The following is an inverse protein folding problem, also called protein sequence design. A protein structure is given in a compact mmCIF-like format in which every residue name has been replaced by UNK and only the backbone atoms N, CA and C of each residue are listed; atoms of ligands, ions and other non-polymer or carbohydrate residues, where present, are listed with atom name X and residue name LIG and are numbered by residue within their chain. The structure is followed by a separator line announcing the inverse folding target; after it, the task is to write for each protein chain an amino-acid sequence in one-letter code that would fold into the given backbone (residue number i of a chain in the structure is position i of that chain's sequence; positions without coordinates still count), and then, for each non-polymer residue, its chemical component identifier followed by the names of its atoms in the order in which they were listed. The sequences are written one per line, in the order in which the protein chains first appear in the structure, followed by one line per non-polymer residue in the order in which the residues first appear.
data_IF_410285405027
#
_entry.id   IF_410285405027
#
_cell.length_a   1.000
_cell.length_b   1.000
_cell.length_c   1.000
_cell.angle_alpha   90.00
_cell.angle_beta   90.00
_cell.angle_gamma   90.00
#
_symmetry.space_group_name_H-M   'P 1'
#
loop_
_entity.id
_entity.type
_entity.pdbx_description
1 polymer ?
#
# COMPACT_ATOMS: atom_id res chain seq x y z
N UNK A 1 16.27 -71.60 -49.05
CA UNK A 1 16.21 -70.14 -48.83
C UNK A 1 15.01 -69.50 -48.24
N UNK A 2 14.78 -69.92 -47.24
CA UNK A 2 13.44 -69.12 -46.59
C UNK A 2 13.77 -67.81 -46.16
N UNK A 3 12.63 -67.09 -46.79
CA UNK A 3 12.98 -65.75 -46.45
C UNK A 3 11.52 -65.07 -46.17
N UNK A 4 11.77 -65.24 -44.58
CA UNK A 4 11.09 -64.74 -43.63
C UNK A 4 10.57 -63.33 -43.73
N UNK A 5 9.39 -62.51 -44.75
CA UNK A 5 8.54 -61.77 -44.48
C UNK A 5 8.13 -61.16 -43.00
N UNK A 6 9.20 -60.31 -42.33
CA UNK A 6 8.83 -59.57 -41.33
C UNK A 6 7.34 -58.86 -41.45
N UNK A 7 6.39 -59.26 -41.38
CA UNK A 7 4.85 -58.34 -41.33
C UNK A 7 5.26 -57.80 -39.88
N UNK A 8 5.51 -56.83 -40.39
CA UNK A 8 5.13 -54.99 -39.71
C UNK A 8 3.76 -55.49 -38.84
N UNK A 9 3.76 -55.36 -37.68
CA UNK A 9 2.65 -55.64 -37.41
C UNK A 9 2.29 -54.12 -36.40
N UNK A 10 1.43 -53.25 -37.44
CA UNK A 10 1.07 -52.20 -37.24
C UNK A 10 0.41 -52.27 -36.10
N UNK A 11 0.90 -52.06 -34.88
CA UNK A 11 0.12 -51.66 -33.84
C UNK A 11 -0.50 -50.37 -33.68
N UNK A 12 -1.78 -50.96 -34.32
CA UNK A 12 -2.94 -50.50 -33.84
C UNK A 12 -3.07 -49.12 -32.87
N UNK A 13 -2.91 -48.49 -32.45
CA UNK A 13 -2.71 -47.57 -30.78
C UNK A 13 -4.10 -47.09 -30.28
N UNK A 14 -5.13 -48.02 -30.40
CA UNK A 14 -6.17 -47.56 -29.59
C UNK A 14 -5.70 -46.64 -28.09
N UNK A 15 -6.08 -45.51 -28.21
CA UNK A 15 -5.65 -44.59 -26.90
C UNK A 15 -7.09 -44.06 -26.42
N UNK A 16 -7.19 -44.49 -24.79
CA UNK A 16 -8.09 -44.03 -24.04
C UNK A 16 -7.88 -42.35 -24.13
N UNK A 17 -8.87 -41.38 -24.23
CA UNK A 17 -8.68 -40.10 -24.27
C UNK A 17 -10.28 -39.68 -24.23
N UNK A 18 -10.02 -38.44 -23.24
CA UNK A 18 -10.67 -37.21 -22.66
C UNK A 18 -10.86 -36.16 -23.36
N UNK A 19 -11.51 -35.11 -23.38
CA UNK A 19 -11.92 -33.68 -23.43
C UNK A 19 -11.84 -32.83 -22.49
N UNK A 20 -10.97 -31.45 -22.69
CA UNK A 20 -11.15 -30.55 -22.14
C UNK A 20 -11.01 -29.24 -22.78
N UNK A 21 -12.35 -28.19 -22.32
CA UNK A 21 -11.97 -26.77 -23.23
C UNK A 21 -11.70 -26.02 -21.60
N UNK A 22 -10.69 -25.07 -22.30
CA UNK A 22 -10.87 -23.51 -21.65
C UNK A 22 -11.68 -22.38 -21.98
N UNK A 23 -12.20 -21.30 -21.70
CA UNK A 23 -12.60 -20.41 -21.63
C UNK A 23 -11.47 -19.47 -21.89
N UNK A 24 -11.38 -18.59 -22.99
CA UNK A 24 -9.92 -17.70 -23.58
C UNK A 24 -10.82 -15.88 -23.57
N UNK A 25 -10.10 -14.95 -22.84
CA UNK A 25 -10.67 -13.66 -22.97
C UNK A 25 -10.39 -13.11 -24.53
N UNK A 26 -11.06 -11.84 -25.11
CA UNK A 26 -10.25 -10.80 -25.78
C UNK A 26 -9.13 -10.37 -26.31
N UNK A 27 -8.36 -10.79 -24.15
CA UNK A 27 -7.34 -10.03 -24.47
C UNK A 27 -6.00 -11.11 -24.36
N UNK A 28 -6.33 -12.51 -24.79
CA UNK A 28 -5.89 -14.01 -25.13
C UNK A 28 -5.91 -14.83 -23.18
N UNK A 29 -6.20 -13.99 -22.71
CA UNK A 29 -6.13 -14.73 -21.61
C UNK A 29 -7.15 -16.14 -21.02
N UNK A 30 -5.94 -16.90 -20.67
CA UNK A 30 -6.92 -18.31 -20.60
C UNK A 30 -7.40 -19.02 -19.41
N UNK A 31 -8.20 -18.99 -19.16
CA UNK A 31 -9.32 -19.45 -17.32
C UNK A 31 -8.81 -21.13 -17.40
N UNK A 32 -9.20 -21.25 -16.18
CA UNK A 32 -8.69 -22.95 -15.92
C UNK A 32 -9.74 -24.09 -16.93
N UNK A 33 -8.93 -25.31 -17.25
CA UNK A 33 -9.87 -25.92 -18.04
C UNK A 33 -11.58 -26.77 -17.22
N UNK A 34 -12.23 -26.67 -18.04
CA UNK A 34 -13.63 -27.64 -18.04
C UNK A 34 -13.68 -29.05 -16.92
N UNK A 35 -14.62 -29.40 -16.10
CA UNK A 35 -14.09 -31.19 -15.71
C UNK A 35 -14.07 -31.76 -17.40
N UNK A 36 -13.21 -33.18 -17.29
CA UNK A 36 -12.85 -33.80 -18.38
C UNK A 36 -14.38 -34.28 -18.70
N UNK A 37 -14.67 -34.50 -20.03
CA UNK A 37 -15.28 -35.30 -20.43
C UNK A 37 -15.07 -36.75 -20.13
N UNK A 38 -16.70 -37.88 -20.58
CA UNK A 38 -16.31 -39.04 -20.25
C UNK A 38 -15.03 -39.96 -21.32
N UNK A 39 -14.17 -41.10 -20.89
CA UNK A 39 -13.27 -41.50 -21.24
C UNK A 39 -14.17 -42.43 -23.18
N UNK A 40 -13.41 -42.17 -24.02
CA UNK A 40 -13.63 -42.66 -24.73
C UNK A 40 -11.97 -43.26 -25.57
N UNK A 41 -12.52 -44.44 -26.47
CA UNK A 41 -11.30 -44.98 -27.27
C UNK A 41 -11.71 -44.14 -28.33
N UNK A 42 -10.22 -43.59 -29.16
CA UNK A 42 -9.66 -43.12 -30.46
C UNK A 42 -9.01 -43.77 -30.91
N UNK A 43 -9.22 -44.25 -32.36
CA UNK A 43 -8.23 -44.65 -33.40
C UNK A 43 -7.15 -43.43 -33.89
N UNK A 44 -6.22 -43.74 -34.52
CA UNK A 44 -5.80 -42.15 -35.09
C UNK A 44 -6.86 -42.30 -36.46
N UNK A 45 -6.80 -41.29 -36.65
CA UNK A 45 -7.41 -40.58 -38.26
C UNK A 45 -9.08 -40.33 -37.88
N UNK A 46 -9.54 -41.27 -36.29
CA UNK A 46 -10.93 -41.36 -36.24
C UNK A 46 -11.39 -40.07 -35.90
N UNK A 47 -12.85 -39.64 -36.10
CA UNK A 47 -13.46 -37.89 -35.76
C UNK A 47 -14.10 -38.30 -34.83
N UNK A 48 -13.88 -37.63 -33.93
CA UNK A 48 -14.74 -37.28 -32.96
C UNK A 48 -15.48 -35.89 -32.92
N UNK A 49 -17.08 -36.26 -32.64
CA UNK A 49 -17.76 -35.46 -32.15
C UNK A 49 -17.45 -35.05 -30.61
N UNK A 50 -17.05 -33.43 -30.20
CA UNK A 50 -17.20 -32.77 -29.22
C UNK A 50 -18.79 -32.27 -29.01
N UNK A 51 -19.59 -32.70 -28.02
CA UNK A 51 -20.70 -31.54 -27.83
C UNK A 51 -20.67 -31.30 -26.82
N UNK A 52 -21.62 -30.55 -26.03
CA UNK A 52 -22.21 -29.87 -24.89
C UNK A 52 -21.07 -28.79 -24.33
N UNK A 53 -20.46 -28.15 -25.16
CA UNK A 53 -19.67 -27.25 -24.26
C UNK A 53 -20.27 -25.91 -23.99
N UNK A 54 -20.04 -25.23 -22.82
CA UNK A 54 -21.20 -23.59 -22.36
C UNK A 54 -20.72 -23.13 -23.48
N UNK A 55 -22.00 -22.89 -24.12
CA UNK A 55 -22.48 -21.94 -25.08
C UNK A 55 -22.28 -20.32 -24.12
N UNK A 56 -22.74 -20.52 -22.76
CA UNK A 56 -23.21 -19.68 -22.10
C UNK A 56 -22.18 -17.91 -21.97
N UNK A 57 -22.92 -17.12 -22.45
CA UNK A 57 -22.55 -15.83 -21.99
C UNK A 57 -22.89 -15.25 -20.74
N UNK A 58 -23.48 -16.09 -20.09
CA UNK A 58 -24.18 -15.47 -18.57
C UNK A 58 -23.31 -15.28 -17.70
N UNK A 59 -22.19 -15.16 -17.32
CA UNK A 59 -21.30 -14.31 -16.58
C UNK A 59 -21.34 -12.70 -17.37
N UNK A 60 -22.27 -11.88 -16.88
CA UNK A 60 -22.51 -11.06 -17.36
C UNK A 60 -20.58 -9.92 -16.61
N UNK A 61 -20.12 -8.93 -16.90
CA UNK A 61 -18.50 -8.60 -16.98
C UNK A 61 -17.66 -9.08 -17.18
N UNK A 62 -17.82 -10.56 -18.19
CA UNK A 62 -16.41 -11.05 -19.10
C UNK A 62 -16.18 -10.72 -20.30
N UNK A 63 -14.96 -10.61 -20.57
CA UNK A 63 -14.72 -10.46 -21.74
C UNK A 63 -14.36 -11.31 -22.48
N UNK A 64 -15.28 -12.71 -22.39
CA UNK A 64 -14.86 -14.11 -23.09
C UNK A 64 -15.06 -13.83 -24.52
N UNK A 65 -14.26 -14.48 -25.52
CA UNK A 65 -13.91 -14.17 -27.18
C UNK A 65 -14.19 -15.82 -27.39
N UNK A 66 -13.24 -17.12 -27.05
CA UNK A 66 -13.16 -17.78 -27.51
C UNK A 66 -12.95 -19.32 -26.41
N UNK A 67 -13.00 -20.51 -26.77
CA UNK A 67 -12.33 -21.53 -26.15
C UNK A 67 -11.52 -22.47 -27.41
N UNK A 68 -10.60 -22.62 -25.81
CA UNK A 68 -9.72 -23.96 -26.65
C UNK A 68 -9.97 -25.24 -26.22
N UNK A 69 -9.59 -25.99 -27.10
CA UNK A 69 -10.08 -27.68 -26.65
C UNK A 69 -8.80 -27.96 -26.83
N UNK A 70 -9.03 -29.19 -26.12
CA UNK A 70 -7.64 -29.97 -25.29
C UNK A 70 -7.99 -31.16 -25.30
N UNK A 71 -7.09 -32.26 -25.94
CA UNK A 71 -7.04 -33.58 -25.72
C UNK A 71 -6.05 -34.55 -25.29
N UNK A 72 -6.32 -35.80 -23.98
CA UNK A 72 -5.13 -36.03 -23.12
C UNK A 72 -4.71 -37.17 -24.06
N UNK A 73 -3.62 -37.23 -24.19
CA UNK A 73 -2.62 -37.73 -24.56
C UNK A 73 -1.47 -38.29 -23.85
N UNK A 74 -1.59 -39.19 -23.92
CA UNK A 74 -0.79 -40.57 -23.12
C UNK A 74 0.88 -40.77 -23.82
N UNK A 75 1.74 -40.01 -23.19
CA UNK A 75 3.39 -39.82 -23.73
C UNK A 75 3.76 -41.25 -22.66
N UNK A 76 5.33 -41.43 -23.02
CA UNK A 76 5.70 -42.78 -21.96
C UNK A 76 5.59 -42.63 -20.54
N UNK A 77 5.64 -41.03 -20.20
CA UNK A 77 5.81 -41.26 -18.59
C UNK A 77 4.55 -40.48 -18.06
N UNK A 78 4.00 -39.59 -18.37
CA UNK A 78 2.54 -38.49 -18.10
C UNK A 78 1.24 -38.65 -19.18
N UNK A 79 0.06 -38.52 -19.19
CA UNK A 79 -0.54 -38.36 -19.66
C UNK A 79 -0.93 -36.77 -19.56
N UNK A 80 -1.23 -36.11 -20.49
CA UNK A 80 -1.35 -34.37 -20.50
C UNK A 80 -2.69 -34.26 -21.96
N UNK A 81 -3.04 -32.94 -21.20
CA UNK A 81 -4.32 -32.52 -22.48
C UNK A 81 -3.57 -31.57 -23.47
N UNK A 82 -2.93 -31.89 -24.90
CA UNK A 82 -2.54 -31.40 -25.49
C UNK A 82 -3.57 -30.47 -26.38
N UNK A 83 -3.60 -29.32 -27.35
CA UNK A 83 -4.41 -28.88 -27.95
C UNK A 83 -4.69 -28.99 -28.97
N UNK A 84 -5.95 -29.20 -29.56
CA UNK A 84 -6.72 -29.53 -30.38
C UNK A 84 -7.07 -28.48 -31.53
N UNK A 85 -7.81 -27.35 -31.12
CA UNK A 85 -7.67 -26.38 -32.12
C UNK A 85 -8.75 -25.48 -30.80
N UNK A 86 -9.07 -23.64 -31.48
CA UNK A 86 -9.61 -22.73 -30.77
C UNK A 86 -10.58 -22.64 -31.63
N UNK A 87 -11.96 -22.32 -30.82
CA UNK A 87 -13.30 -22.02 -31.25
C UNK A 87 -13.47 -21.00 -30.88
N UNK A 88 -14.86 -20.51 -31.54
CA UNK A 88 -15.48 -18.93 -31.62
C UNK A 88 -16.85 -19.66 -29.77
N UNK A 89 -16.70 -18.50 -28.95
CA UNK A 89 -17.44 -18.84 -27.84
C UNK A 89 -18.94 -19.63 -28.05
N UNK A 90 -19.68 -18.84 -29.12
CA UNK A 90 -20.77 -19.22 -29.57
C UNK A 90 -21.05 -21.16 -30.19
N UNK A 91 -19.31 -21.54 -30.12
CA UNK A 91 -19.22 -22.88 -30.59
C UNK A 91 -19.72 -24.32 -29.99
N UNK A 92 -21.54 -24.71 -29.92
CA UNK A 92 -21.34 -25.58 -28.73
C UNK A 92 -21.13 -27.09 -29.13
N UNK A 93 -20.89 -27.35 -30.55
CA UNK A 93 -20.52 -28.60 -30.91
C UNK A 93 -19.65 -28.01 -32.09
N UNK A 94 -18.00 -29.13 -31.84
CA UNK A 94 -17.13 -29.22 -32.87
C UNK A 94 -16.23 -30.38 -33.20
N UNK A 95 -15.76 -30.78 -34.07
CA UNK A 95 -15.25 -32.17 -34.52
C UNK A 95 -13.45 -31.78 -34.26
N UNK A 96 -12.96 -32.90 -33.84
CA UNK A 96 -11.63 -33.58 -33.55
C UNK A 96 -11.05 -34.69 -34.68
N UNK A 97 -10.46 -34.83 -35.54
CA UNK A 97 -9.66 -35.40 -36.39
C UNK A 97 -8.24 -35.80 -36.52
N UNK A 98 -7.15 -34.92 -35.63
CA UNK A 98 -6.61 -34.85 -35.21
C UNK A 98 -5.50 -36.41 -35.28
N UNK A 99 -4.54 -37.02 -35.36
CA UNK A 99 -3.38 -37.93 -35.16
C UNK A 99 -2.87 -37.55 -33.44
N UNK A 100 -2.66 -38.52 -32.63
CA UNK A 100 -2.05 -38.20 -31.49
C UNK A 100 -0.57 -37.26 -32.02
N UNK A 101 0.14 -37.44 -32.93
CA UNK A 101 1.66 -36.36 -33.35
C UNK A 101 1.33 -35.38 -33.77
N UNK A 102 -0.11 -35.28 -34.41
CA UNK A 102 -0.46 -33.80 -34.55
C UNK A 102 -0.77 -32.99 -33.60
N UNK A 103 -1.30 -33.11 -31.99
CA UNK A 103 -1.76 -32.28 -30.81
C UNK A 103 -0.12 -31.01 -30.80
N UNK A 104 -0.61 -30.32 -30.19
CA UNK A 104 0.33 -29.05 -30.13
C UNK A 104 0.86 -28.97 -28.64
N UNK A 105 0.84 -27.87 -28.57
CA UNK A 105 1.11 -27.30 -26.52
C UNK A 105 0.36 -28.41 -25.81
N UNK A 106 1.10 -28.37 -24.78
CA UNK A 106 0.21 -28.66 -23.95
C UNK A 106 -0.23 -27.74 -22.87
N UNK A 107 -1.46 -27.91 -22.22
CA UNK A 107 -2.68 -26.82 -21.74
C UNK A 107 -1.75 -26.26 -20.55
N UNK A 108 -1.49 -25.15 -20.71
CA UNK A 108 -1.06 -24.61 -19.06
C UNK A 108 -1.52 -24.15 -18.51
N UNK A 109 -3.14 -23.97 -18.31
CA UNK A 109 -4.03 -23.64 -17.36
C UNK A 109 -4.99 -24.54 -16.16
N UNK A 110 -3.64 -25.57 -16.32
CA UNK A 110 -4.79 -27.11 -15.41
C UNK A 110 -4.97 -26.64 -14.00
N UNK A 111 -3.80 -25.13 -13.71
CA UNK A 111 -3.90 -25.33 -12.11
C UNK A 111 -4.34 -23.82 -12.27
N UNK A 112 -5.06 -22.99 -13.54
CA UNK A 112 -4.89 -21.74 -13.19
C UNK A 112 -6.63 -21.39 -12.66
N UNK A 113 -6.88 -21.43 -11.48
CA UNK A 113 -8.22 -21.16 -11.15
C UNK A 113 -8.36 -19.83 -10.56
N UNK A 114 -9.35 -19.31 -10.55
CA UNK A 114 -9.93 -17.95 -10.37
C UNK A 114 -9.24 -17.48 -8.60
N UNK A 115 -9.35 -16.34 -8.50
CA UNK A 115 -8.98 -15.44 -6.86
C UNK A 115 -10.04 -16.02 -5.95
N UNK A 116 -9.85 -16.28 -4.31
CA UNK A 116 -10.98 -16.65 -3.83
C UNK A 116 -12.23 -14.87 -3.92
N UNK A 117 -13.42 -15.61 -4.24
CA UNK A 117 -14.62 -14.78 -4.20
C UNK A 117 -15.41 -15.10 -3.45
N UNK A 118 -16.70 -14.24 -3.10
CA UNK A 118 -17.49 -14.07 -1.85
C UNK A 118 -18.62 -15.37 -2.32
N UNK A 119 -17.98 -16.78 -3.06
CA UNK A 119 -19.14 -17.83 -2.44
C UNK A 119 -18.29 -18.42 -1.03
N UNK A 120 -19.04 -18.19 0.00
CA UNK A 120 -18.88 -18.97 1.00
C UNK A 120 -18.49 -20.69 1.26
N UNK A 121 -19.54 -20.82 0.27
CA UNK A 121 -19.29 -22.49 -0.05
C UNK A 121 -18.44 -22.91 -0.58
N UNK A 122 -17.51 -22.30 -1.14
CA UNK A 122 -16.62 -22.72 -1.86
C UNK A 122 -15.26 -22.17 -0.86
N UNK A 123 -15.31 -20.56 -0.82
CA UNK A 123 -14.03 -20.54 -0.11
C UNK A 123 -14.72 -19.47 1.25
N UNK A 124 -14.71 -20.44 2.32
CA UNK A 124 -15.24 -20.62 4.32
C UNK A 124 -14.27 -19.00 4.47
N UNK A 125 -13.42 -18.69 4.06
CA UNK A 125 -12.84 -17.35 4.50
C UNK A 125 -13.17 -16.16 3.86
N UNK A 126 -13.60 -15.88 3.17
CA UNK A 126 -14.19 -15.11 1.89
C UNK A 126 -13.32 -14.68 0.67
N UNK A 127 -13.63 -13.68 0.07
CA UNK A 127 -13.09 -12.96 -0.75
C UNK A 127 -11.69 -12.65 -0.43
N UNK A 128 -11.17 -12.74 -1.59
CA UNK A 128 -9.66 -12.24 -1.36
C UNK A 128 -9.35 -10.70 -1.44
N UNK A 129 -8.81 -9.99 -0.63
CA UNK A 129 -8.42 -8.72 0.06
C UNK A 129 -7.38 -8.40 -0.23
N UNK A 130 -6.88 -7.04 0.01
CA UNK A 130 -5.29 -6.46 -0.31
C UNK A 130 -4.56 -6.96 -1.58
N UNK A 131 -5.29 -6.55 -2.71
CA UNK A 131 -4.50 -7.10 -3.92
C UNK A 131 -3.00 -6.33 -3.95
N UNK A 132 -1.81 -6.60 -3.83
CA UNK A 132 -0.22 -6.08 -3.65
C UNK A 132 0.11 -6.69 -4.83
N UNK A 133 0.89 -5.36 -5.92
CA UNK A 133 1.85 -5.78 -6.81
C UNK A 133 2.98 -5.89 -6.19
N UNK A 134 4.03 -7.49 -6.39
CA UNK A 134 5.11 -8.15 -6.22
C UNK A 134 6.27 -7.76 -7.20
N UNK A 135 7.29 -8.11 -7.19
CA UNK A 135 8.39 -8.38 -7.99
C UNK A 135 7.95 -9.26 -9.06
N UNK A 136 8.64 -9.41 -10.59
CA UNK A 136 8.68 -10.39 -11.68
C UNK A 136 7.06 -10.88 -12.02
N UNK A 137 6.17 -9.56 -11.87
CA UNK A 137 4.80 -9.69 -12.20
C UNK A 137 4.05 -10.48 -11.47
N UNK A 138 4.23 -10.70 -10.05
CA UNK A 138 3.52 -11.63 -8.91
C UNK A 138 2.19 -10.80 -8.77
N UNK A 139 1.35 -10.76 -8.69
CA UNK A 139 0.08 -10.33 -7.52
C UNK A 139 0.43 -11.11 -6.21
N UNK A 140 -0.01 -10.63 -4.93
CA UNK A 140 -0.37 -11.37 -3.83
C UNK A 140 -1.68 -10.52 -3.23
N UNK A 141 -2.37 -11.38 -2.96
CA UNK A 141 -3.94 -11.19 -1.72
C UNK A 141 -3.75 -11.88 -0.65
N UNK A 142 -4.70 -11.99 -0.24
CA UNK A 142 -5.06 -12.67 1.31
C UNK A 142 -6.95 -13.00 1.82
N UNK A 143 -7.01 -14.33 1.98
CA UNK A 143 -8.46 -14.70 2.38
C UNK A 143 -8.10 -15.67 3.97
N UNK A 144 -8.88 -14.42 5.09
CA UNK A 144 -8.36 -14.73 6.38
C UNK A 144 -6.76 -15.19 6.60
N UNK A 145 -7.32 -16.43 7.04
CA UNK A 145 -5.46 -16.85 7.08
C UNK A 145 -4.73 -17.11 6.16
N UNK A 146 -4.62 -17.47 4.89
CA UNK A 146 -4.32 -17.63 3.68
C UNK A 146 -3.65 -16.55 2.91
N UNK A 147 -2.19 -16.22 2.61
CA UNK A 147 -1.85 -15.38 1.77
C UNK A 147 -1.99 -16.17 0.42
N UNK A 148 -2.26 -15.80 -0.40
CA UNK A 148 -2.22 -16.22 -1.63
C UNK A 148 -1.22 -15.82 -3.09
N UNK A 149 -1.25 -15.97 -3.98
CA UNK A 149 0.07 -15.30 -5.01
C UNK A 149 -0.42 -15.94 -6.53
N UNK A 150 -0.42 -14.98 -7.41
CA UNK A 150 -0.80 -15.58 -8.34
C UNK A 150 0.43 -15.75 -9.74
N UNK A 151 0.43 -16.64 -10.95
CA UNK A 151 1.12 -16.57 -11.69
C UNK A 151 1.43 -15.64 -12.21
N UNK A 152 3.40 -15.31 -12.53
CA UNK A 152 3.56 -14.51 -13.08
C UNK A 152 2.99 -13.92 -14.11
N UNK A 153 2.70 -12.16 -14.15
CA UNK A 153 1.85 -11.83 -15.11
C UNK A 153 0.99 -12.33 -15.59
N UNK A 154 0.04 -12.87 -14.97
CA UNK A 154 -1.32 -13.15 -15.28
C UNK A 154 -1.97 -13.37 -13.55
N UNK A 155 -2.61 -12.21 -13.56
CA UNK A 155 -3.58 -11.56 -12.21
C UNK A 155 -5.12 -12.55 -12.38
N UNK A 156 -5.28 -12.92 -13.30
CA UNK A 156 -6.29 -14.05 -13.15
C UNK A 156 -6.11 -15.57 -12.95
N UNK A 157 -4.87 -15.80 -12.57
CA UNK A 157 -4.31 -17.32 -12.42
C UNK A 157 -4.03 -16.94 -10.87
N UNK A 158 -4.83 -17.98 -10.23
CA UNK A 158 -4.13 -17.79 -8.56
C UNK A 158 -4.62 -19.50 -7.97
N UNK A 159 -2.81 -20.38 -8.41
CA UNK A 159 -3.19 -21.80 -8.41
C UNK A 159 -3.45 -22.11 -6.79
N UNK A 160 -3.50 -22.96 -6.29
CA UNK A 160 -3.84 -23.46 -5.00
C UNK A 160 -2.80 -23.79 -4.27
N UNK A 161 -1.79 -24.44 -5.11
CA UNK A 161 -0.65 -24.78 -4.61
C UNK A 161 0.21 -23.68 -3.91
N UNK A 162 0.09 -21.90 -4.58
CA UNK A 162 0.58 -20.94 -4.19
C UNK A 162 -0.11 -20.31 -3.24
N UNK A 163 -1.11 -20.80 -1.98
CA UNK A 163 -1.44 -20.93 -1.14
C UNK A 163 -0.70 -21.20 -0.15
N UNK A 164 -0.33 -20.35 1.12
CA UNK A 164 0.40 -20.53 2.16
C UNK A 164 -0.72 -20.20 3.75
N UNK A 165 -0.68 -20.99 4.55
CA UNK A 165 -1.53 -20.72 5.66
C UNK A 165 -0.62 -20.34 6.63
N UNK A 166 -1.16 -19.39 7.37
CA UNK A 166 -0.89 -18.69 8.89
C UNK A 166 -0.93 -19.06 9.92
N UNK A 167 -0.64 -19.00 11.08
CA UNK A 167 -1.42 -19.53 12.88
C UNK A 167 -2.10 -18.02 12.73
N UNK A 168 -2.07 -16.94 12.14
CA UNK A 168 -2.74 -15.59 12.23
C UNK A 168 -3.81 -15.02 11.33
N UNK A 169 -5.07 -14.51 11.44
CA UNK A 169 -5.71 -13.72 10.81
C UNK A 169 -4.61 -12.52 10.03
N UNK A 170 -4.90 -12.73 9.02
CA UNK A 170 -4.21 -11.63 8.15
C UNK A 170 -5.54 -10.01 8.11
N UNK A 171 -4.25 -8.86 8.05
CA UNK A 171 -5.53 -7.90 8.26
C UNK A 171 -5.24 -6.95 7.30
N UNK A 172 -3.89 -6.69 7.01
CA UNK A 172 -3.36 -5.95 5.86
C UNK A 172 -2.32 -6.97 5.24
N UNK A 173 -1.85 -6.04 3.91
CA UNK A 173 -0.23 -6.63 3.00
C UNK A 173 0.03 -5.34 2.63
N UNK A 174 1.56 -5.23 2.48
CA UNK A 174 1.83 -4.06 1.38
C UNK A 174 3.51 -4.22 1.35
N UNK A 175 4.07 -3.81 0.76
CA UNK A 175 5.75 -4.08 -0.42
C UNK A 175 6.21 -3.31 1.14
N UNK A 176 7.61 -3.60 2.09
CA UNK A 176 8.46 -3.19 2.39
C UNK A 176 9.74 -3.31 1.73
N UNK A 177 10.03 -2.74 0.78
CA UNK A 177 11.29 -2.70 -0.13
C UNK A 177 11.19 -3.71 -1.06
N UNK A 178 11.91 -4.76 -1.35
CA UNK A 178 12.04 -6.17 -1.80
C UNK A 178 11.02 -7.12 -1.10
N UNK A 179 10.73 -7.74 -0.18
CA UNK A 179 9.76 -7.93 0.43
C UNK A 179 7.97 -7.97 0.75
N UNK A 180 7.11 -8.42 0.81
CA UNK A 180 5.47 -8.44 1.50
C UNK A 180 5.59 -8.80 2.94
N UNK A 181 5.27 -7.47 3.10
CA UNK A 181 5.29 -7.48 4.46
C UNK A 181 3.89 -8.18 5.14
N UNK A 182 3.08 -8.63 5.82
CA UNK A 182 1.80 -9.27 6.22
C UNK A 182 1.59 -8.94 7.35
N UNK A 183 1.03 -8.01 7.48
CA UNK A 183 0.42 -7.89 9.08
C UNK A 183 -0.77 -8.56 9.72
N UNK A 184 -0.87 -8.87 10.47
CA UNK A 184 -1.74 -10.24 10.93
C UNK A 184 -2.59 -9.35 12.70
N UNK A 185 -3.36 -10.26 13.16
CA UNK A 185 -3.86 -9.71 14.74
C UNK A 185 -2.83 -9.94 15.77
N UNK A 186 -1.92 -10.42 15.38
CA UNK A 186 -0.82 -11.21 16.34
C UNK A 186 0.35 -10.60 16.12
N UNK A 187 1.37 -11.70 15.70
CA UNK A 187 2.66 -11.79 15.23
C UNK A 187 2.72 -11.31 13.41
N UNK A 188 3.34 -10.24 12.83
CA UNK A 188 3.15 -10.01 11.32
C UNK A 188 4.66 -11.33 10.73
N UNK A 189 4.14 -11.50 9.59
CA UNK A 189 5.17 -12.31 8.90
C UNK A 189 5.90 -11.45 7.67
N UNK A 190 7.08 -11.56 7.09
CA UNK A 190 7.27 -11.60 5.72
C UNK A 190 7.20 -12.45 4.59
N UNK A 191 6.79 -12.16 3.63
CA UNK A 191 7.08 -13.08 2.34
C UNK A 191 8.08 -12.71 1.71
N UNK A 192 9.08 -13.82 1.03
CA UNK A 192 9.68 -13.81 0.49
C UNK A 192 9.97 -14.54 -1.19
N UNK A 193 10.50 -14.30 -2.30
CA UNK A 193 10.77 -15.08 -3.58
C UNK A 193 10.82 -14.20 -4.77
N UNK A 194 11.26 -15.26 -5.69
CA UNK A 194 11.02 -14.69 -6.86
C UNK A 194 10.07 -15.63 -7.98
N UNK A 195 9.54 -16.78 -7.45
CA UNK A 195 8.72 -17.85 -8.11
C UNK A 195 7.59 -17.78 -6.81
N UNK A 196 6.18 -17.89 -7.30
CA UNK A 196 5.20 -18.25 -6.24
C UNK A 196 5.25 -19.59 -6.17
N UNK A 197 5.84 -20.87 -6.41
CA UNK A 197 6.10 -21.99 -6.01
C UNK A 197 7.23 -22.13 -5.16
N UNK A 198 8.16 -21.59 -4.99
CA UNK A 198 9.43 -21.37 -3.92
C UNK A 198 9.08 -19.85 -2.90
N UNK A 199 7.82 -19.79 -2.69
CA UNK A 199 7.85 -18.49 -1.94
C UNK A 199 7.97 -18.69 -0.21
N UNK A 200 9.25 -18.27 0.08
CA UNK A 200 9.20 -18.18 1.64
C UNK A 200 8.42 -17.45 2.67
N UNK A 201 7.84 -18.10 3.58
CA UNK A 201 6.71 -17.33 4.35
C UNK A 201 7.41 -17.03 5.99
N UNK A 202 7.92 -16.23 6.67
CA UNK A 202 9.06 -15.95 7.90
C UNK A 202 8.14 -15.72 8.48
N UNK A 203 8.00 -15.94 10.06
CA UNK A 203 7.32 -15.34 11.24
C UNK A 203 8.13 -14.43 11.65
N UNK A 204 7.97 -12.76 12.26
CA UNK A 204 8.50 -12.22 12.52
C UNK A 204 8.95 -12.20 14.30
N UNK A 205 10.03 -11.54 15.04
CA UNK A 205 9.99 -12.33 16.35
C UNK A 205 9.01 -11.34 17.13
N UNK A 206 9.02 -9.69 16.52
CA UNK A 206 8.30 -9.24 17.59
C UNK A 206 6.51 -8.84 17.22
N UNK A 207 6.09 -9.47 18.80
CA UNK A 207 4.49 -9.42 18.45
C UNK A 207 3.76 -8.06 18.49
N UNK A 208 3.68 -7.49 17.06
CA UNK A 208 3.13 -5.93 16.73
C UNK A 208 1.76 -6.19 15.94
N UNK A 209 0.76 -6.65 16.74
CA UNK A 209 -1.11 -6.46 15.99
C UNK A 209 -0.78 -5.25 15.01
N UNK A 210 -1.45 -5.22 13.66
CA UNK A 210 -1.75 -4.90 13.28
C UNK A 210 -3.48 -4.30 13.79
N UNK A 211 -3.88 -3.16 14.13
CA UNK A 211 -5.45 -3.05 14.33
C UNK A 211 -6.31 -2.68 13.72
N UNK A 212 -6.08 -1.85 12.46
CA UNK A 212 -6.60 -1.27 11.18
C UNK A 212 -5.82 -1.79 9.64
N UNK A 213 -6.70 -2.47 8.99
CA UNK A 213 -6.29 -2.65 7.59
C UNK A 213 -5.77 -1.20 6.64
N UNK A 214 -6.33 -0.30 7.02
CA UNK A 214 -6.43 0.64 6.80
C UNK A 214 -5.42 1.84 6.91
N UNK A 215 -4.19 1.15 8.43
CA UNK A 215 -3.77 1.91 8.42
C UNK A 215 -1.84 1.13 7.86
N UNK A 216 -1.91 0.52 7.57
CA UNK A 216 -0.65 0.04 6.83
C UNK A 216 -0.67 0.56 5.52
N UNK A 217 0.60 1.33 5.48
CA UNK A 217 1.06 2.24 4.03
C UNK A 217 2.43 1.70 3.70
N UNK A 218 2.54 1.48 2.29
CA UNK A 218 3.92 0.95 1.55
C UNK A 218 4.59 2.63 1.49
N UNK A 219 5.46 3.01 2.24
CA UNK A 219 5.93 3.65 2.25
C UNK A 219 7.61 3.47 1.49
N UNK A 220 8.03 2.69 0.78
CA UNK A 220 8.55 2.34 -0.74
C UNK A 220 9.72 1.18 0.01
N UNK A 221 10.97 1.70 1.00
CA UNK A 221 11.51 0.82 1.88
C UNK A 221 11.31 0.12 3.15
N UNK A 222 10.29 0.93 3.49
CA UNK A 222 9.47 0.08 4.76
C UNK A 222 8.00 0.01 4.79
N UNK A 223 7.32 -0.58 5.20
CA UNK A 223 5.97 -0.65 5.78
C UNK A 223 5.59 0.15 6.83
N UNK A 224 4.99 1.27 6.66
CA UNK A 224 4.38 1.83 8.73
C UNK A 224 2.21 1.53 8.61
N UNK A 225 2.07 1.03 9.77
CA UNK A 225 0.84 0.48 10.18
C UNK A 225 1.10 0.87 11.75
N UNK A 226 -0.29 1.20 12.09
CA UNK A 226 -0.80 1.20 13.83
C UNK A 226 -0.76 -0.15 14.82
N UNK A 227 0.04 -0.27 15.48
CA UNK A 227 -0.48 -1.41 16.06
C UNK A 227 -1.27 -0.35 18.05
N UNK A 228 -0.87 -1.30 18.72
CA UNK A 228 -1.41 -1.58 20.58
C UNK A 228 0.03 -0.40 20.68
N UNK A 229 1.26 -0.73 20.24
CA UNK A 229 2.40 0.22 20.97
C UNK A 229 2.30 1.58 20.61
N UNK A 230 2.08 1.51 18.98
CA UNK A 230 2.64 2.77 18.50
C UNK A 230 2.47 2.97 16.75
N UNK A 231 2.86 3.59 16.61
CA UNK A 231 3.31 3.56 14.31
C UNK A 231 4.49 2.34 14.80
N UNK A 232 4.35 1.48 13.69
CA UNK A 232 5.10 0.67 13.77
C UNK A 232 6.15 0.27 12.73
N UNK A 233 7.37 0.75 12.13
CA UNK A 233 7.86 0.64 11.01
C UNK A 233 8.31 -1.32 10.73
N UNK A 234 7.93 -1.58 9.86
CA UNK A 234 8.64 -3.30 9.23
C UNK A 234 9.74 -2.63 7.55
N UNK A 235 11.03 -3.35 8.18
CA UNK A 235 11.67 -3.49 7.22
C UNK A 235 12.81 -4.57 6.95
N UNK A 236 12.27 -5.16 6.22
CA UNK A 236 13.26 -6.41 5.77
C UNK A 236 12.41 -7.16 7.19
N UNK A 237 13.35 -7.98 7.37
CA UNK A 237 12.98 -8.79 8.56
C UNK A 237 13.02 -7.98 10.31
N UNK A 238 13.20 -6.86 10.37
CA UNK A 238 13.64 -5.89 11.19
C UNK A 238 11.69 -5.25 12.25
N UNK A 239 11.06 -5.09 12.82
CA UNK A 239 10.13 -3.98 13.24
C UNK A 239 10.71 -3.63 14.14
N UNK A 240 10.20 -2.06 14.57
CA UNK A 240 10.42 -0.65 15.03
C UNK A 240 9.24 -0.41 15.21
N UNK A 241 9.36 0.01 17.18
CA UNK A 241 7.69 0.80 17.04
C UNK A 241 8.54 2.65 16.98
N UNK A 242 8.29 3.31 16.10
CA UNK A 242 8.97 4.64 15.42
C UNK A 242 8.58 5.34 15.97
N UNK A 243 7.34 5.48 17.10
CA UNK A 243 7.13 6.45 18.09
C UNK A 243 7.07 6.23 19.41
N UNK A 244 8.66 4.64 19.93
CA UNK A 244 8.75 4.37 21.00
C UNK A 244 9.69 6.31 21.53
N UNK A 245 9.31 6.64 23.07
CA UNK A 245 10.07 7.62 23.19
C UNK A 245 9.32 9.01 23.02
N UNK A 246 8.88 9.15 22.02
CA UNK A 246 7.69 10.45 21.40
C UNK A 246 6.41 10.68 22.38
N UNK A 247 5.51 9.10 22.07
CA UNK A 247 4.63 9.04 22.66
C UNK A 247 4.50 7.92 23.73
N UNK A 248 3.85 7.36 25.05
CA UNK A 248 3.53 6.28 25.76
C UNK A 248 2.55 5.46 25.06
N UNK A 249 2.61 4.57 24.83
CA UNK A 249 1.56 3.23 24.56
C UNK A 249 0.36 3.58 24.85
N UNK A 250 0.26 3.75 26.39
CA UNK A 250 -1.39 5.00 26.98
C UNK A 250 -1.66 5.92 26.20
N UNK A 251 -0.50 7.14 25.97
CA UNK A 251 -1.24 7.82 25.26
C UNK A 251 -1.59 7.77 23.80
N UNK A 252 -0.69 7.09 23.27
CA UNK A 252 -1.34 6.23 22.00
C UNK A 252 -2.42 5.94 21.97
N UNK A 253 -3.11 4.93 22.47
CA UNK A 253 -4.25 4.59 22.90
C UNK A 253 -5.47 5.67 23.24
N UNK A 254 -5.39 6.24 24.17
CA UNK A 254 -6.30 7.56 24.44
C UNK A 254 -6.58 8.27 23.84
N UNK A 255 -4.96 9.25 22.41
CA UNK A 255 -5.61 10.32 22.04
C UNK A 255 -5.50 9.90 20.51
N UNK A 256 -5.24 8.59 20.22
CA UNK A 256 -5.24 8.92 18.74
C UNK A 256 -6.07 7.42 18.41
N UNK A 257 -6.42 6.68 19.32
CA UNK A 257 -7.40 5.48 18.62
C UNK A 257 -6.92 4.70 17.57
N UNK A 258 -6.14 3.86 18.18
CA UNK A 258 -5.22 3.58 16.56
C UNK A 258 -5.54 1.98 16.09
N UNK A 259 -6.90 2.04 16.44
CA UNK A 259 -7.45 0.97 15.51
C UNK A 259 -8.63 1.83 14.78
N UNK A 260 -9.12 3.02 14.78
CA UNK A 260 -9.74 3.72 13.78
C UNK A 260 -8.45 4.83 12.94
N UNK A 261 -7.51 4.54 12.75
CA UNK A 261 -6.38 4.52 12.46
C UNK A 261 -6.12 4.70 10.50
N UNK A 262 -6.35 5.50 10.27
CA UNK A 262 -6.32 5.25 7.96
C UNK A 262 -5.00 6.29 7.95
N UNK A 263 -4.18 5.55 7.36
CA UNK A 263 -2.62 5.93 6.67
C UNK A 263 -2.67 6.25 5.34
N UNK A 264 -1.86 7.22 5.20
CA UNK A 264 -1.98 7.94 3.57
C UNK A 264 -0.17 8.49 3.39
N UNK A 265 -0.08 7.93 2.74
CA UNK A 265 1.46 8.35 2.04
C UNK A 265 1.31 9.90 1.53
N UNK A 266 2.49 11.10 1.66
CA UNK A 266 2.67 12.00 1.53
C UNK A 266 4.18 12.81 1.17
N UNK A 267 4.32 12.92 0.61
CA UNK A 267 5.57 13.67 0.05
C UNK A 267 6.89 12.75 1.28
N UNK A 268 6.80 11.44 1.07
CA UNK A 268 7.66 10.34 2.17
C UNK A 268 7.08 10.42 3.31
N UNK A 269 5.89 11.06 3.69
CA UNK A 269 5.80 11.26 5.04
C UNK A 269 4.23 10.27 5.71
N UNK A 270 4.25 9.64 6.80
CA UNK A 270 2.96 8.82 6.93
C UNK A 270 2.03 10.07 7.77
N UNK A 271 0.43 10.62 7.00
CA UNK A 271 -0.27 11.01 7.67
C UNK A 271 -0.89 10.06 7.95
N UNK A 272 -1.54 10.00 8.99
CA UNK A 272 -2.78 9.03 10.15
C UNK A 272 -3.91 10.18 10.31
N UNK A 273 -4.96 9.87 10.35
CA UNK A 273 -6.60 9.99 10.22
C UNK A 273 -6.77 8.92 11.56
N UNK A 274 -7.71 9.41 12.47
CA UNK A 274 -8.21 8.89 13.05
C UNK A 274 -9.86 9.30 13.89
N UNK A 275 -10.32 8.56 14.47
CA UNK A 275 -11.60 9.08 14.92
C UNK A 275 -11.74 8.86 16.17
N UNK A 276 -12.01 9.62 17.11
CA UNK A 276 -12.46 9.52 18.48
C UNK A 276 -13.44 8.99 19.07
N UNK A 277 -14.43 8.62 18.34
CA UNK A 277 -15.88 8.36 18.62
C UNK A 277 -16.84 9.75 18.50
N UNK A 278 -16.28 10.49 18.94
CA UNK A 278 -16.79 12.11 18.59
C UNK A 278 -16.49 13.68 17.55
N UNK A 279 -14.85 12.97 17.93
CA UNK A 279 -14.28 13.88 16.60
C UNK A 279 -13.33 13.34 15.57
N UNK A 280 -12.91 14.11 14.52
CA UNK A 280 -11.77 13.29 13.95
C UNK A 280 -10.66 13.87 13.84
N UNK A 281 -9.35 13.68 14.01
CA UNK A 281 -8.02 14.38 14.53
C UNK A 281 -7.31 13.58 13.24
N UNK A 282 -6.15 14.33 12.48
CA UNK A 282 -5.04 13.82 12.09
C UNK A 282 -3.45 13.93 12.60
N UNK A 283 -2.89 13.55 12.20
CA UNK A 283 -1.23 13.62 12.86
C UNK A 283 -0.58 13.43 11.50
N UNK A 284 0.88 14.04 11.14
CA UNK A 284 1.70 13.89 10.20
C UNK A 284 3.41 13.15 10.85
N UNK A 285 3.39 12.04 10.27
CA UNK A 285 5.21 11.67 11.15
C UNK A 285 5.82 11.42 10.38
N UNK A 286 7.15 12.29 10.01
CA UNK A 286 8.16 11.98 9.43
C UNK A 286 9.12 11.12 9.99
N UNK A 287 9.61 10.20 9.40
CA UNK A 287 10.58 8.75 10.05
C UNK A 287 11.88 9.19 9.97
N UNK A 288 12.17 9.72 8.19
CA UNK A 288 13.48 9.77 8.39
C UNK A 288 14.58 11.43 8.37
N UNK A 289 13.61 12.22 9.72
CA UNK A 289 14.15 13.48 10.54
C UNK A 289 14.74 12.52 11.48
N UNK A 290 16.16 12.69 11.75
CA UNK A 290 16.89 12.28 12.59
C UNK A 290 16.35 12.02 14.22
N UNK A 291 15.49 12.94 14.34
CA UNK A 291 14.37 12.53 15.53
C UNK A 291 13.56 12.50 14.84
N UNK A 292 12.51 11.51 14.93
CA UNK A 292 11.55 11.25 14.34
C UNK A 292 10.11 12.72 14.62
N UNK A 293 9.71 13.31 13.74
CA UNK A 293 8.97 14.24 13.65
C UNK A 293 7.31 13.76 14.09
N UNK A 294 6.63 14.12 14.77
CA UNK A 294 5.25 13.68 15.03
C UNK A 294 4.33 15.01 15.20
N UNK A 295 3.36 15.72 14.46
CA UNK A 295 2.61 16.81 14.05
C UNK A 295 1.53 16.61 14.38
N UNK A 296 0.89 16.99 15.32
CA UNK A 296 -0.47 16.90 15.00
C UNK A 296 -1.40 17.59 14.16
N UNK A 297 -2.43 17.56 13.43
CA UNK A 297 -3.05 18.11 12.46
C UNK A 297 -4.70 18.44 13.04
N UNK A 298 -5.01 19.46 13.52
CA UNK A 298 -5.93 19.77 14.59
C UNK A 298 -7.32 20.49 14.03
N UNK A 299 -7.04 20.45 12.39
CA UNK A 299 -8.39 21.00 11.25
C UNK A 299 -8.36 20.13 10.54
N UNK A 300 -8.95 19.01 10.18
CA UNK A 300 -10.16 17.90 9.26
C UNK A 300 -10.86 19.14 8.63
N UNK A 301 -11.10 19.94 7.86
CA UNK A 301 -12.00 20.51 7.79
C UNK A 301 -13.41 20.12 7.39
N UNK A 302 -13.49 18.38 6.96
CA UNK A 302 -14.82 18.15 6.28
C UNK A 302 -15.12 16.49 7.34
N UNK A 303 -14.22 16.10 7.77
CA UNK A 303 -13.84 14.45 8.31
C UNK A 303 -13.03 13.43 7.70
N UNK A 304 -13.55 12.07 7.94
CA UNK A 304 -12.84 11.01 7.74
C UNK A 304 -12.55 10.62 6.36
N UNK A 305 -11.27 10.80 5.62
CA UNK A 305 -11.24 10.60 4.50
C UNK A 305 -11.42 8.83 3.93
N UNK A 306 -12.53 8.78 3.62
CA UNK A 306 -12.81 7.37 3.53
C UNK A 306 -11.94 6.42 2.42
N UNK A 307 -11.10 7.26 1.74
CA UNK A 307 -9.71 6.20 1.13
C UNK A 307 -8.94 7.60 0.47
N UNK A 308 -8.12 7.44 0.26
CA UNK A 308 -6.94 8.63 -1.00
C UNK A 308 -5.74 7.30 -1.53
N UNK A 309 -5.35 8.27 -2.64
CA UNK A 309 -3.77 7.84 -3.21
C UNK A 309 -2.91 9.18 -3.72
N UNK A 310 -1.79 8.51 -3.47
CA UNK A 310 -0.71 9.44 -4.01
C UNK A 310 -0.60 9.06 -5.79
N UNK A 311 -0.87 10.55 -5.92
CA UNK A 311 -0.44 10.17 -7.52
C UNK A 311 1.02 10.32 -8.05
N UNK A 312 1.11 9.43 -8.84
CA UNK A 312 2.69 8.94 -9.07
C UNK A 312 3.44 10.09 -10.14
N UNK A 313 2.40 11.35 -10.76
CA UNK A 313 2.88 12.54 -11.96
C UNK A 313 2.86 13.53 -11.30
N UNK A 314 2.41 14.06 -9.95
CA UNK A 314 2.67 15.03 -9.09
C UNK A 314 3.43 14.58 -7.45
N UNK A 315 3.24 13.69 -7.76
CA UNK A 315 3.66 13.33 -6.08
C UNK A 315 2.64 14.19 -4.81
N UNK A 316 1.64 14.56 -5.51
CA UNK A 316 0.36 14.95 -4.14
C UNK A 316 -0.46 13.91 -3.66
N UNK A 317 -0.72 14.33 -2.33
CA UNK A 317 -1.92 12.88 -1.97
C UNK A 317 -3.11 13.46 -2.10
N UNK A 318 -3.99 12.64 -2.58
CA UNK A 318 -5.84 12.99 -2.74
C UNK A 318 -6.44 11.95 -2.03
N UNK A 319 -7.22 13.10 -0.93
CA UNK A 319 -8.14 11.84 -0.35
C UNK A 319 -9.58 11.82 -1.21
N UNK A 320 -10.32 10.99 -0.79
CA UNK A 320 -11.63 10.75 -0.96
C UNK A 320 -12.59 10.83 0.42
N UNK A 321 -13.55 12.16 0.36
CA UNK A 321 -14.64 11.93 1.19
C UNK A 321 -15.67 12.03 0.75
N UNK A 322 -16.53 11.97 1.58
CA UNK A 322 -18.12 12.53 1.47
C UNK A 322 -18.67 13.67 1.59
N UNK A 323 -19.05 14.49 0.79
CA UNK A 323 -19.69 15.76 1.25
C UNK A 323 -20.85 15.35 2.44
N UNK A 324 -20.73 16.18 3.42
CA UNK A 324 -21.20 16.19 4.70
C UNK A 324 -23.01 16.44 4.38
N UNK A 325 -23.31 17.09 2.92
CA UNK A 325 -24.47 17.70 3.04
C UNK A 325 -25.24 17.03 1.49
N UNK A 326 -24.65 16.13 0.83
CA UNK A 326 -25.30 15.73 -0.24
C UNK A 326 -24.66 14.15 -1.18
N UNK A 327 -24.20 13.48 0.26
CA UNK A 327 -23.62 12.22 -0.48
C UNK A 327 -22.94 11.47 -1.52
N UNK A 328 -22.13 12.84 -2.22
CA UNK A 328 -21.46 12.51 -3.35
C UNK A 328 -19.87 12.29 -2.76
N UNK A 329 -19.65 11.38 -3.27
CA UNK A 329 -17.52 11.68 -3.13
C UNK A 329 -17.08 12.48 -4.04
N UNK A 330 -16.07 13.48 -2.78
CA UNK A 330 -15.07 14.33 -3.81
C UNK A 330 -13.87 13.72 -3.81
N UNK A 331 -13.15 14.02 -4.29
CA UNK A 331 -11.52 14.00 -4.41
C UNK A 331 -11.06 15.15 -3.99
N UNK A 332 -10.51 15.26 -2.96
CA UNK A 332 -9.86 16.54 -2.74
C UNK A 332 -8.26 16.53 -2.20
N UNK A 333 -7.41 17.17 -3.20
CA UNK A 333 -5.74 17.64 -2.98
C UNK A 333 -5.85 17.95 -1.32
N UNK A 334 -4.80 17.32 -1.26
CA UNK A 334 -4.28 17.09 0.30
C UNK A 334 -3.24 18.48 0.62
N UNK A 335 -3.72 19.39 1.45
CA UNK A 335 -3.21 20.94 1.14
C UNK A 335 -3.43 21.95 0.41
N UNK A 336 -4.71 21.35 -0.22
CA UNK A 336 -4.57 21.68 -1.94
C UNK A 336 -5.73 23.62 -1.73
N UNK A 337 -5.48 23.91 -0.19
CA UNK A 337 -5.93 25.28 0.41
C UNK A 337 -4.83 26.54 -0.06
N UNK A 338 -5.33 27.86 -0.37
CA UNK A 338 -4.62 28.79 -0.31
C UNK A 338 -4.33 29.32 1.16
N UNK A 339 -5.24 29.06 2.35
CA UNK A 339 -5.40 29.90 3.00
C UNK A 339 -4.71 29.09 3.94
N UNK A 340 -2.96 29.50 4.69
CA UNK A 340 -2.49 28.43 5.90
C UNK A 340 -3.24 28.34 6.91
N UNK A 341 -3.53 27.25 7.65
CA UNK A 341 -3.69 26.55 8.66
C UNK A 341 -2.90 27.07 10.26
N UNK A 342 -3.11 27.84 11.19
CA UNK A 342 -2.25 27.95 12.19
C UNK A 342 -1.67 26.82 12.86
N UNK A 343 -0.95 26.69 12.81
CA UNK A 343 0.07 25.73 13.54
C UNK A 343 0.75 26.04 14.90
N UNK A 344 0.75 25.23 15.72
CA UNK A 344 1.61 25.34 17.24
C UNK A 344 2.40 24.24 17.02
N UNK A 345 3.59 24.23 17.38
CA UNK A 345 5.27 23.49 17.84
C UNK A 345 5.70 24.27 19.16
N UNK A 346 5.97 22.73 19.87
CA UNK A 346 6.21 23.29 21.12
C UNK A 346 7.59 22.32 21.22
N UNK A 347 9.14 22.82 21.85
CA UNK A 347 10.24 22.32 21.42
C UNK A 347 10.25 21.03 22.78
N UNK A 348 11.23 20.24 22.91
CA UNK A 348 11.05 19.25 23.86
C UNK A 348 11.85 20.51 25.05
N UNK A 349 11.73 19.80 26.31
CA UNK A 349 12.70 20.60 27.30
C UNK A 349 14.32 20.60 26.79
N UNK A 350 14.89 21.96 27.24
CA UNK A 350 16.32 22.03 26.79
C UNK A 350 16.64 22.28 28.48
N UNK A 351 17.14 21.14 28.91
CA UNK A 351 17.85 21.22 30.58
C UNK A 351 19.20 21.64 30.36
N UNK A 352 19.54 22.82 31.16
CA UNK A 352 21.14 23.28 31.30
C UNK A 352 22.08 22.72 32.16
N UNK A 353 22.65 22.78 32.28
CA UNK A 353 23.39 21.86 32.92
C UNK A 353 23.50 23.19 34.31
N UNK A 354 23.35 24.40 34.52
CA UNK A 354 23.17 24.56 35.22
C UNK A 354 22.04 26.22 35.37
N UNK A 355 21.51 26.81 36.48
CA UNK A 355 20.10 27.61 36.01
C UNK A 355 20.92 28.88 35.56
N UNK A 356 20.93 29.44 34.03
CA UNK A 356 21.08 30.52 32.93
C UNK A 356 19.97 31.40 32.62
N UNK A 357 20.26 32.70 32.62
CA UNK A 357 19.39 33.61 32.40
C UNK A 357 19.06 33.40 30.82
N UNK A 358 18.28 33.42 29.97
CA UNK A 358 17.90 33.24 28.16
C UNK A 358 17.44 34.75 28.68
N UNK A 359 18.26 35.82 27.42
CA UNK A 359 17.57 36.91 27.67
C UNK A 359 17.02 37.42 26.14
N UNK A 360 16.73 36.20 25.00
CA UNK A 360 16.33 36.56 23.66
C UNK A 360 16.05 35.56 23.45
N UNK A 361 14.92 35.70 22.23
CA UNK A 361 14.27 34.81 21.18
C UNK A 361 14.59 35.17 20.04
N UNK A 362 15.03 34.58 18.96
CA UNK A 362 14.88 35.17 17.59
C UNK A 362 14.12 33.37 16.92
N UNK A 363 13.31 34.74 15.76
CA UNK A 363 12.09 33.80 15.28
C UNK A 363 13.01 33.80 13.94
N UNK A 364 13.05 32.63 12.93
CA UNK A 364 13.11 32.86 11.53
C UNK A 364 12.23 32.52 10.57
N UNK A 365 11.26 33.51 9.72
CA UNK A 365 10.13 32.93 9.25
C UNK A 365 10.32 33.62 7.84
N UNK A 366 9.50 32.67 7.11
CA UNK A 366 9.74 33.68 5.40
C UNK A 366 8.43 34.69 5.68
N UNK A 367 8.70 36.11 4.89
CA UNK A 367 7.96 37.24 4.89
C UNK A 367 6.44 36.52 5.00
N UNK A 368 5.48 37.33 5.82
CA UNK A 368 4.11 37.45 5.80
C UNK A 368 3.57 38.46 6.25
N UNK A 369 1.84 38.63 6.06
CA UNK A 369 1.21 39.34 5.68
C UNK A 369 -0.06 38.92 6.80
N UNK A 370 -0.39 40.11 7.38
CA UNK A 370 -1.96 39.49 8.68
C UNK A 370 -1.84 39.31 9.65
N UNK A 371 -2.00 38.18 10.34
CA UNK A 371 -2.15 37.66 11.66
C UNK A 371 -1.11 36.89 12.20
N UNK A 372 -0.27 37.89 13.18
CA UNK A 372 1.22 37.71 13.34
C UNK A 372 1.89 36.04 13.91
N UNK A 373 2.90 36.04 14.19
CA UNK A 373 3.67 34.35 14.55
C UNK A 373 3.72 35.17 16.48
N UNK A 374 3.02 33.83 17.00
CA UNK A 374 3.29 34.16 18.33
C UNK A 374 4.32 32.81 19.08
N UNK A 375 4.81 33.70 19.65
CA UNK A 375 6.28 33.09 20.49
C UNK A 375 6.10 33.33 21.63
N UNK A 376 5.76 31.89 22.61
CA UNK A 376 5.86 31.58 24.41
C UNK A 376 7.04 31.01 24.68
N UNK A 377 7.98 31.57 25.71
CA UNK A 377 8.82 30.78 26.35
C UNK A 377 8.50 30.56 27.64
N UNK A 378 9.11 29.32 28.11
CA UNK A 378 8.68 28.70 29.44
C UNK A 378 10.16 28.58 30.19
N UNK A 379 10.36 28.62 31.19
CA UNK A 379 11.28 28.54 31.93
C UNK A 379 10.79 27.66 33.36
N UNK A 380 11.33 26.38 33.78
CA UNK A 380 10.66 25.93 34.74
C UNK A 380 9.47 25.06 34.69
N UNK A 381 8.68 25.42 33.52
CA UNK A 381 7.48 24.48 33.44
C UNK A 381 6.33 26.00 33.53
N UNK A 382 6.70 27.43 33.52
CA UNK A 382 6.01 28.48 33.99
C UNK A 382 6.00 29.03 32.49
N UNK A 383 5.40 29.55 32.30
CA UNK A 383 5.12 31.07 30.69
C UNK A 383 6.29 31.88 31.71
N UNK A 384 7.08 32.00 30.65
CA UNK A 384 7.79 33.89 31.33
C UNK A 384 7.81 35.15 30.59
N UNK A 385 6.97 34.39 28.83
CA UNK A 385 7.43 35.25 27.67
C UNK A 385 6.24 34.67 26.76
N UNK A 386 5.44 35.85 26.40
CA UNK A 386 4.34 35.78 25.37
C UNK A 386 4.27 36.71 24.58
N UNK A 387 4.43 36.51 23.56
CA UNK A 387 4.45 37.37 22.21
C UNK A 387 3.93 37.31 20.95
N UNK A 388 3.36 38.35 20.34
CA UNK A 388 3.09 38.11 19.02
C UNK A 388 3.61 38.82 18.36
N UNK A 389 4.45 38.78 16.95
CA UNK A 389 5.24 39.36 16.19
C UNK A 389 4.32 39.59 14.86
N UNK A 390 3.96 41.08 14.86
CA UNK A 390 3.28 41.68 13.95
C UNK A 390 4.05 41.88 12.76
N UNK A 391 3.78 41.65 11.23
CA UNK A 391 4.54 42.37 9.82
C UNK A 391 4.18 43.58 9.77
N UNK A 392 5.02 44.27 10.42
CA UNK A 392 5.13 46.00 10.57
C UNK A 392 6.30 46.21 10.32
N UNK A 393 7.02 45.79 9.17
CA UNK A 393 8.42 46.13 8.84
C UNK A 393 8.28 46.89 7.72
N UNK A 394 8.62 47.80 7.58
CA UNK A 394 8.43 48.74 5.91
C UNK A 394 9.52 47.77 5.35
N UNK A 395 8.90 46.72 4.74
CA UNK A 395 10.26 45.88 3.61
C UNK A 395 10.75 47.02 2.52
N UNK A 396 12.03 47.89 2.54
CA UNK A 396 12.93 48.69 1.72
C UNK A 396 12.42 47.91 0.38
N UNK A 397 11.25 48.88 -0.34
CA UNK A 397 11.14 48.63 -1.52
C UNK A 397 11.95 49.15 -2.08
N UNK A 398 13.01 48.37 -3.52
CA UNK A 398 14.07 48.77 -4.41
C UNK A 398 13.34 48.83 -5.72
N UNK A 399 12.34 49.95 -5.75
CA UNK A 399 12.05 49.93 -7.24
C UNK A 399 12.98 50.26 -8.46
N UNK A 400 13.62 48.81 -8.70
CA UNK A 400 14.25 48.64 -10.07
C UNK A 400 13.52 47.53 -10.59
N UNK A 401 13.63 47.55 -11.89
CA UNK A 401 12.93 46.17 -12.74
C UNK A 401 13.79 45.23 -12.67
N UNK A 402 13.35 44.15 -11.73
CA UNK A 402 14.01 43.21 -11.31
C UNK A 402 13.44 42.29 -12.76
N UNK A 403 15.01 41.49 -13.33
CA UNK A 403 14.30 40.28 -14.11
C UNK A 403 13.64 39.24 -14.01
N UNK A 404 12.37 39.01 -14.68
CA UNK A 404 11.11 38.01 -14.29
C UNK A 404 11.45 36.86 -14.24
N UNK A 405 12.37 35.87 -13.41
CA UNK A 405 12.38 35.07 -12.95
C UNK A 405 13.09 34.17 -12.05
N UNK A 406 13.32 35.18 -10.42
CA UNK A 406 13.33 35.02 -9.33
C UNK A 406 12.32 35.55 -8.47
N UNK A 407 11.69 34.47 -8.00
CA UNK A 407 10.89 34.51 -6.63
C UNK A 407 11.71 35.01 -5.79
N UNK A 408 12.41 35.77 -4.81
CA UNK A 408 13.13 36.05 -3.56
C UNK A 408 11.88 35.72 -2.54
N UNK A 409 12.03 34.94 -2.14
CA UNK A 409 11.44 34.69 -0.51
C UNK A 409 12.42 35.71 0.08
N UNK A 410 11.25 36.34 0.82
CA UNK A 410 12.55 37.58 1.64
C UNK A 410 11.85 36.62 3.33
N UNK A 411 13.16 36.99 3.82
CA UNK A 411 13.11 36.07 5.71
C UNK A 411 13.29 36.95 6.42
N UNK A 412 12.29 37.08 7.35
CA UNK A 412 12.39 38.14 8.57
C UNK A 412 12.62 37.54 9.72
N UNK A 413 13.97 38.05 10.71
CA UNK A 413 14.19 37.69 11.37
C UNK A 413 14.38 38.60 12.59
N UNK A 414 13.14 38.30 13.33
CA UNK A 414 13.03 39.22 14.39
C UNK A 414 13.54 38.91 15.79
N UNK A 415 14.09 39.30 16.45
CA UNK A 415 14.62 39.26 17.67
C UNK A 415 14.28 39.62 18.96
N UNK A 416 13.72 39.53 19.71
CA UNK A 416 12.63 39.58 21.37
C UNK A 416 13.37 39.62 22.18
N UNK A 417 13.51 40.58 23.02
CA UNK A 417 13.98 40.54 24.29
C UNK A 417 13.12 39.86 25.32
N UNK A 418 13.65 38.78 26.33
CA UNK A 418 12.75 38.12 26.86
C UNK A 418 12.90 38.34 28.58
N UNK A 419 12.31 38.77 29.33
CA UNK A 419 12.63 38.63 30.71
C UNK A 419 13.59 38.31 31.42
N UNK A 420 13.84 39.07 32.56
CA UNK A 420 15.05 38.97 33.23
C UNK A 420 14.66 37.47 34.11
N UNK A 421 15.20 36.50 34.27
CA UNK A 421 15.18 35.49 34.89
C UNK A 421 16.21 33.87 34.70
N UNK A 422 16.66 33.67 35.82
CA UNK A 422 17.67 32.24 35.64
C UNK A 422 16.63 30.98 35.81
N UNK A 423 16.56 30.58 34.71
CA UNK A 423 15.59 29.03 34.81
C UNK A 423 16.53 27.87 34.52
N UNK A 424 16.57 26.53 34.67
CA UNK A 424 17.26 25.59 34.65
C UNK A 424 16.22 24.77 33.37
N UNK A 425 15.20 25.04 32.65
CA UNK A 425 14.86 24.42 31.99
C UNK A 425 14.30 25.26 31.07
N UNK A 426 14.26 25.05 29.86
CA UNK A 426 13.44 26.33 29.04
C UNK A 426 12.85 25.24 27.79
N UNK A 427 11.54 25.93 27.55
CA UNK A 427 10.82 25.01 26.42
C UNK A 427 10.40 26.55 25.36
N UNK A 428 10.08 26.36 24.29
CA UNK A 428 9.51 27.70 23.28
C UNK A 428 8.70 26.64 22.67
N UNK A 429 7.20 27.71 22.52
CA UNK A 429 6.17 27.46 21.75
C UNK A 429 6.26 28.27 20.64
N UNK A 430 5.69 28.23 19.18
CA UNK A 430 5.25 29.15 18.41
C UNK A 430 4.43 28.45 17.47
N UNK A 431 3.27 29.77 17.25
CA UNK A 431 2.60 29.86 16.68
C UNK A 431 2.30 30.68 15.84
N UNK A 432 1.88 30.33 14.70
CA UNK A 432 1.22 30.86 13.58
C UNK A 432 1.08 30.78 12.18
N UNK A 433 0.52 30.97 11.10
CA UNK A 433 -0.43 30.51 9.99
C UNK A 433 0.52 30.48 8.71
N UNK A 434 1.92 30.74 9.00
CA UNK A 434 3.47 31.09 7.95
C UNK A 434 4.70 30.07 8.45
N UNK A 435 5.51 30.17 7.03
CA UNK A 435 6.35 29.11 7.30
C UNK A 435 7.43 29.40 8.58
N UNK A 436 7.58 28.94 9.27
CA UNK A 436 8.89 29.26 10.53
C UNK A 436 9.55 28.22 10.06
N UNK A 437 11.11 28.89 9.73
CA UNK A 437 12.39 27.69 9.19
C UNK A 437 13.14 27.61 10.60
N UNK A 438 13.30 28.61 11.91
CA UNK A 438 14.43 28.20 12.93
C UNK A 438 13.77 29.12 14.59
N UNK A 439 13.59 29.09 15.51
CA UNK A 439 13.56 29.28 16.61
C UNK A 439 14.57 29.45 17.45
N UNK A 440 15.22 30.15 17.89
CA UNK A 440 16.50 30.30 18.67
C UNK A 440 16.62 31.16 19.83
N UNK A 441 17.03 30.13 21.26
CA UNK A 441 16.95 31.19 22.55
C UNK A 441 18.68 31.38 22.66
N UNK A 442 18.84 32.77 22.96
CA UNK A 442 20.19 32.98 23.81
C UNK A 442 20.49 33.52 24.80
N UNK A 443 21.54 33.70 25.36
CA UNK A 443 21.89 35.15 26.40
C UNK A 443 22.32 36.03 25.72
N UNK A 444 22.78 36.38 24.79
CA UNK A 444 23.46 37.69 24.24
C UNK A 444 22.89 37.31 22.82
N UNK A 445 22.43 38.78 22.13
CA UNK A 445 22.09 38.98 20.69
C UNK A 445 22.99 38.44 19.30
N UNK A 446 24.73 39.07 19.91
CA UNK A 446 25.76 38.75 19.24
C UNK A 446 25.26 37.21 18.80
N UNK A 447 25.02 36.20 20.15
CA UNK A 447 25.25 34.81 19.93
C UNK A 447 23.92 34.11 18.90
N UNK A 448 22.75 34.74 18.83
CA UNK A 448 21.75 34.97 17.89
C UNK A 448 22.05 34.99 16.47
N UNK A 449 22.89 36.09 16.02
CA UNK A 449 23.01 36.77 15.20
C UNK A 449 24.40 35.53 14.43
N UNK A 450 25.44 34.74 15.40
CA UNK A 450 26.03 34.17 14.87
C UNK A 450 25.79 32.63 14.40
N UNK A 451 24.50 32.10 14.63
CA UNK A 451 23.50 31.17 14.32
C UNK A 451 23.11 31.75 13.09
#
# INVERSE_FOLDING_TARGET
HCVTRRQRQMCIRDSSTSYVYTFVSAFGEEGPPSPASTVLTKVDGQTVTISGMDTATSKSNTNLANKRIYRSNTGSNTTNFQFVKEVSLATASTTDNLNNDALAEIIPSTYWIAPPDDDTSTYPNGQMLGLTAMANGIFAGFSGKRICFSEPFLPHAWPVAYRITLEEEIVSIAMAGQVLFIATKGTPYIAAGTDPQSMSVIRMEAAQACLNKESLVDMGDLAIYASPDGLVGASGSEITVLTAGLITPKQWQAQFYPSTIKGFLWQGKYIGQYYTGSAYGAFMFDYRGGKNSFTTISSLATGHAQGGFTDPDDNELYLIDYDSGGGNAQVELFQGSTTNTTQTFKTSQFVLPRPTSMNFVKVEAEAYSGSGITVKVFGDGTEIFDATITASGSVFSATGSAPTSFSATTIMEPILRLPTGVHKVYEVEVSGAHTINEVCIGESIDELRAI
#
